data_IF_310239079474
#
_entry.id   IF_310239079474
#
_cell.length_a   1.000
_cell.length_b   1.000
_cell.length_c   1.000
_cell.angle_alpha   90.00
_cell.angle_beta   90.00
_cell.angle_gamma   90.00
#
_symmetry.space_group_name_H-M   'P 1'
#
loop_
_entity.id
_entity.type
_entity.pdbx_description
1 polymer ?
#
# COMPACT_ATOMS: atom_id res chain seq x y z
N UNK A 1 8.18 -5.34 -18.91
CA UNK A 1 6.94 -4.65 -19.00
C UNK A 1 6.66 -4.01 -19.86
N UNK A 2 5.42 -4.21 -20.57
CA UNK A 2 5.03 -3.45 -21.98
C UNK A 2 5.17 -2.28 -21.53
N UNK A 3 5.53 -1.03 -22.77
CA UNK A 3 5.78 0.33 -22.44
C UNK A 3 4.05 1.01 -22.72
N UNK A 4 3.64 0.32 -22.83
CA UNK A 4 2.40 1.09 -22.85
C UNK A 4 0.97 0.65 -21.97
N UNK A 5 1.95 -0.19 -21.08
CA UNK A 5 0.85 -0.82 -19.92
C UNK A 5 1.26 0.16 -18.93
N UNK A 6 0.08 0.99 -18.72
CA UNK A 6 0.19 2.25 -17.63
C UNK A 6 -0.32 1.77 -16.13
N UNK A 7 -0.09 0.42 -16.26
CA UNK A 7 -0.56 -0.50 -14.73
C UNK A 7 -1.77 0.08 -14.16
N UNK A 8 -2.39 -1.10 -13.43
CA UNK A 8 -3.39 -0.40 -12.65
C UNK A 8 -3.46 0.75 -11.47
N UNK A 9 -4.27 1.22 -11.61
CA UNK A 9 -4.31 2.85 -10.62
C UNK A 9 -4.78 2.37 -9.09
N UNK A 10 -4.81 0.76 -8.66
CA UNK A 10 -5.15 0.60 -7.49
C UNK A 10 -4.70 -1.16 -7.70
N UNK A 11 -3.96 -2.03 -6.45
CA UNK A 11 -4.50 -3.10 -6.12
C UNK A 11 -4.81 -3.19 -4.76
N UNK A 12 -5.46 -4.48 -4.23
CA UNK A 12 -5.68 -4.47 -3.12
C UNK A 12 -4.81 -5.68 -2.33
N UNK A 13 -4.60 -6.03 -1.10
CA UNK A 13 -4.59 -7.41 -0.74
C UNK A 13 -5.60 -7.50 0.68
N UNK A 14 -6.29 -8.92 0.22
CA UNK A 14 -6.88 -9.73 1.51
C UNK A 14 -6.51 -10.43 2.63
N UNK A 15 -6.45 -10.63 3.69
CA UNK A 15 -6.22 -11.01 4.62
C UNK A 15 -7.31 -11.85 4.88
N UNK A 16 -7.96 -13.18 4.79
CA UNK A 16 -8.74 -13.95 5.22
C UNK A 16 -8.70 -14.27 6.40
N UNK A 17 -10.12 -14.29 7.21
CA UNK A 17 -10.45 -15.26 8.64
C UNK A 17 -10.62 -16.81 7.49
N UNK A 18 -10.88 -17.53 8.98
CA UNK A 18 -11.28 -18.85 8.64
C UNK A 18 -12.84 -19.15 8.45
N UNK A 19 -13.50 -18.11 8.64
CA UNK A 19 -14.81 -18.04 8.39
C UNK A 19 -15.11 -17.15 7.34
N UNK A 20 -14.05 -16.77 6.67
CA UNK A 20 -14.48 -15.96 4.96
C UNK A 20 -14.48 -14.61 5.27
N UNK A 21 -14.36 -14.38 6.81
CA UNK A 21 -14.59 -12.48 6.79
C UNK A 21 -12.55 -12.20 6.33
N UNK A 22 -12.94 -10.24 6.14
CA UNK A 22 -11.72 -10.26 5.67
C UNK A 22 -11.17 -9.29 7.58
N UNK A 23 -9.78 -9.81 7.74
CA UNK A 23 -9.57 -9.37 8.74
C UNK A 23 -8.54 -8.08 8.42
N UNK A 24 -8.03 -8.31 7.00
CA UNK A 24 -7.33 -7.01 6.56
C UNK A 24 -7.63 -6.82 5.09
N UNK A 25 -8.28 -5.72 5.20
CA UNK A 25 -8.60 -5.30 3.51
C UNK A 25 -7.80 -4.28 3.02
N UNK A 26 -6.25 -4.01 2.81
CA UNK A 26 -5.41 -3.42 2.54
C UNK A 26 -5.55 -2.83 0.70
N UNK A 27 -5.68 -1.33 0.44
CA UNK A 27 -6.07 -1.01 -0.76
C UNK A 27 -5.44 0.10 -0.76
N UNK A 28 -4.12 -0.24 -1.37
CA UNK A 28 -3.53 1.14 -1.91
C UNK A 28 -4.00 1.81 -3.36
N UNK A 29 -4.23 3.20 -3.51
CA UNK A 29 -5.20 3.80 -4.67
C UNK A 29 -4.01 4.92 -5.19
N UNK A 30 -3.74 5.16 -6.44
CA UNK A 30 -2.50 6.10 -6.74
C UNK A 30 -3.01 6.95 -7.68
N UNK A 31 -5.20 7.09 -7.44
CA UNK A 31 -5.61 7.79 -8.38
C UNK A 31 -6.39 8.56 -7.89
N UNK A 32 -6.79 8.21 -6.26
CA UNK A 32 -7.61 9.28 -5.35
C UNK A 32 -7.02 10.49 -5.13
N UNK A 33 -7.54 11.49 -5.69
CA UNK A 33 -7.53 12.70 -5.63
C UNK A 33 -8.20 12.75 -4.32
N UNK A 34 -7.42 12.88 -3.11
CA UNK A 34 -7.51 13.90 -1.94
C UNK A 34 -8.57 14.50 -2.27
N UNK A 35 -9.49 14.50 -1.32
CA UNK A 35 -10.82 15.64 -1.15
C UNK A 35 -10.40 16.34 -0.87
N UNK A 36 -9.62 17.80 -1.32
CA UNK A 36 -9.10 18.86 -1.14
C UNK A 36 -7.91 19.50 -1.94
N UNK A 37 -8.63 20.60 -2.89
CA UNK A 37 -7.35 21.23 -3.97
C UNK A 37 -6.91 22.00 -2.42
N UNK A 38 -5.77 21.89 -2.09
CA UNK A 38 -4.79 22.40 -1.35
C UNK A 38 -3.87 22.61 -2.79
N UNK A 39 -3.77 24.39 -2.94
CA UNK A 39 -3.12 24.88 -3.76
C UNK A 39 -2.08 24.24 -4.92
N UNK A 40 -2.92 23.76 -5.71
CA UNK A 40 -2.37 23.32 -6.58
C UNK A 40 -1.05 22.21 -6.85
N UNK A 41 -1.09 21.07 -5.68
CA UNK A 41 -0.15 20.20 -5.84
C UNK A 41 -0.89 19.39 -5.56
N UNK A 42 -1.02 18.07 -6.86
CA UNK A 42 -2.12 16.67 -6.51
C UNK A 42 -1.24 16.43 -5.25
N UNK A 43 -2.41 16.18 -4.58
CA UNK A 43 -2.13 15.50 -3.25
C UNK A 43 -1.61 13.87 -3.85
N UNK A 44 -0.43 13.05 -3.26
CA UNK A 44 -0.07 11.69 -3.63
C UNK A 44 -1.77 10.88 -3.06
N UNK A 45 -1.78 9.75 -3.73
CA UNK A 45 -3.09 8.84 -3.77
C UNK A 45 -2.91 8.33 -2.11
N UNK A 46 -3.35 7.53 -1.93
CA UNK A 46 -3.89 7.12 -0.03
C UNK A 46 -3.92 5.42 -0.68
N UNK A 47 -3.66 4.94 0.70
CA UNK A 47 -4.10 3.38 1.24
C UNK A 47 -5.31 3.84 2.33
N UNK A 48 -6.50 2.33 1.91
CA UNK A 48 -7.35 2.45 2.33
C UNK A 48 -7.01 1.08 3.21
N UNK A 49 -7.45 1.06 4.70
CA UNK A 49 -7.59 -0.11 5.18
C UNK A 49 -8.81 -0.23 5.73
N UNK A 50 -9.54 -1.39 5.62
CA UNK A 50 -11.11 -1.91 6.20
C UNK A 50 -10.64 -3.56 6.85
N UNK A 51 -11.79 -3.68 7.23
CA UNK A 51 -12.12 -5.07 7.65
C UNK A 51 -13.90 -5.18 7.07
N UNK A 52 -14.17 -6.73 6.89
CA UNK A 52 -15.01 -7.10 6.67
C UNK A 52 -15.79 -8.48 7.73
N UNK A 53 -16.75 -7.86 8.42
CA UNK A 53 -17.13 -8.70 9.17
C UNK A 53 -18.40 -9.07 9.09
N UNK A 54 -18.82 -10.25 8.97
CA UNK A 54 -20.40 -10.97 8.63
C UNK A 54 -20.97 -10.22 7.52
N UNK A 55 -20.20 -10.28 6.44
CA UNK A 55 -20.50 -8.95 5.21
C UNK A 55 -20.64 -7.42 5.35
N UNK A 56 -20.11 -6.98 6.13
CA UNK A 56 -20.17 -5.62 6.52
C UNK A 56 -18.91 -5.15 6.58
N UNK A 57 -18.68 -3.98 5.95
CA UNK A 57 -17.35 -3.39 5.86
C UNK A 57 -17.37 -2.12 7.17
N UNK A 58 -16.12 -2.13 8.12
CA UNK A 58 -16.28 -1.58 8.95
C UNK A 58 -15.86 0.05 8.49
N UNK A 59 -15.91 1.11 9.22
CA UNK A 59 -14.84 1.99 8.94
C UNK A 59 -13.94 2.40 8.28
N UNK A 60 -13.35 3.23 7.55
CA UNK A 60 -12.18 2.69 6.50
C UNK A 60 -11.14 4.03 7.16
N UNK A 61 -9.60 3.37 7.50
CA UNK A 61 -8.54 4.32 7.65
C UNK A 61 -8.01 4.54 6.50
N UNK A 62 -8.09 6.26 6.51
CA UNK A 62 -6.86 6.61 5.13
C UNK A 62 -6.26 7.57 5.58
N UNK A 63 -5.49 7.29 7.01
CA UNK A 63 -4.13 7.95 7.35
C UNK A 63 -3.18 7.78 7.18
N UNK A 64 -2.39 8.35 7.00
CA UNK A 64 -0.47 8.32 6.75
C UNK A 64 -0.40 8.79 5.09
N UNK A 65 1.00 8.42 4.86
CA UNK A 65 1.12 8.46 3.11
C UNK A 65 1.38 7.13 2.25
N UNK A 66 0.97 7.84 1.28
CA UNK A 66 0.95 6.56 0.80
C UNK A 66 2.66 6.16 0.01
N UNK A 67 3.21 5.39 0.09
CA UNK A 67 4.63 4.72 -0.27
C UNK A 67 4.53 4.37 -1.45
N UNK A 68 3.72 4.07 -2.63
CA UNK A 68 3.79 3.10 -3.05
C UNK A 68 4.13 4.47 -4.26
N UNK A 69 4.90 3.99 -5.57
CA UNK A 69 4.89 4.66 -6.28
C UNK A 69 5.13 3.57 -7.79
N UNK A 70 4.08 4.29 -8.96
CA UNK A 70 4.11 3.12 -10.17
C UNK A 70 5.42 2.94 -10.87
N UNK A 71 5.39 1.88 -11.52
CA UNK A 71 5.65 1.43 -11.95
C UNK A 71 7.62 1.09 -10.86
N UNK A 72 7.51 1.09 -10.34
CA UNK A 72 8.56 0.98 -9.06
C UNK A 72 8.27 -0.56 -8.51
N UNK A 73 9.18 -1.46 -7.88
CA UNK A 73 8.69 -2.73 -6.96
C UNK A 73 9.04 -2.48 -5.73
N UNK A 74 8.31 -3.28 -5.30
CA UNK A 74 8.14 -2.82 -3.41
C UNK A 74 8.48 -4.45 -2.96
N UNK A 75 8.70 -4.08 -1.75
CA UNK A 75 8.59 -5.37 -0.82
C UNK A 75 7.43 -5.00 0.00
N UNK A 76 6.71 -5.74 0.57
CA UNK A 76 5.15 -5.61 1.29
C UNK A 76 5.71 -6.57 2.71
N UNK A 77 5.44 -6.34 3.68
CA UNK A 77 5.26 -7.04 4.71
C UNK A 77 3.90 -6.46 5.36
N UNK A 78 2.95 -7.59 5.90
CA UNK A 78 2.22 -7.62 6.44
C UNK A 78 2.49 -8.48 8.11
N UNK A 79 2.86 -8.12 8.98
CA UNK A 79 3.02 -8.79 10.62
C UNK A 79 1.63 -8.73 11.36
N UNK A 80 0.87 -10.05 11.88
CA UNK A 80 0.25 -9.93 12.60
C UNK A 80 1.15 -9.90 13.98
N UNK A 81 0.36 -8.71 14.69
CA UNK A 81 0.50 -8.52 16.25
C UNK A 81 -0.71 -9.04 17.23
N UNK A 82 -0.41 -9.00 18.07
CA UNK A 82 -1.31 -8.98 19.11
C UNK A 82 -2.88 -8.48 19.05
N UNK A 83 -3.03 -6.72 18.79
CA UNK A 83 -4.21 -6.29 18.77
C UNK A 83 -3.61 -5.57 17.64
N UNK A 84 -3.26 -5.91 16.57
CA UNK A 84 -3.27 -4.88 15.38
C UNK A 84 -2.48 -5.21 13.97
N UNK A 85 -2.59 -5.11 12.87
CA UNK A 85 -1.76 -5.70 11.71
C UNK A 85 -0.55 -4.46 11.17
N UNK A 86 0.56 -4.51 11.55
CA UNK A 86 1.62 -3.64 11.56
C UNK A 86 2.24 -4.14 9.48
N UNK A 87 1.86 -3.09 8.70
CA UNK A 87 2.38 -3.33 7.79
C UNK A 87 3.55 -2.13 7.48
N UNK A 88 4.32 -3.02 6.77
CA UNK A 88 5.51 -2.22 6.48
C UNK A 88 5.84 -2.32 4.58
N UNK A 89 6.72 -1.20 4.25
CA UNK A 89 6.81 -1.13 2.72
C UNK A 89 8.24 -0.64 2.41
N UNK A 90 9.07 -1.55 1.99
CA UNK A 90 10.42 -1.12 1.42
C UNK A 90 10.78 -1.04 -0.28
N UNK A 91 11.21 -0.54 -0.61
CA UNK A 91 12.19 -0.31 -1.96
C UNK A 91 12.35 -2.15 -2.20
N UNK A 92 11.81 -2.46 -3.43
CA UNK A 92 12.83 -3.79 -3.83
C UNK A 92 13.40 -3.61 -4.41
N UNK A 93 14.60 -3.58 -3.70
CA UNK A 93 16.44 -3.90 -4.70
C UNK A 93 16.17 -5.44 -5.65
N UNK A 94 16.72 -5.18 -6.53
CA UNK A 94 17.39 -5.81 -7.39
C UNK A 94 18.66 -6.15 -7.44
N UNK A 95 19.07 -7.76 -7.66
CA UNK A 95 20.46 -7.89 -7.30
C UNK A 95 21.61 -6.62 -7.76
N UNK A 96 21.14 -6.05 -9.05
CA UNK A 96 21.84 -4.95 -9.80
C UNK A 96 22.17 -3.66 -8.96
N UNK A 97 21.09 -3.56 -7.87
CA UNK A 97 20.98 -2.33 -7.04
C UNK A 97 22.34 -2.31 -6.11
N UNK A 98 22.72 -3.54 -5.37
CA UNK A 98 23.13 -4.24 -4.89
C UNK A 98 25.13 -4.16 -5.55
N UNK A 99 24.93 -4.43 -6.68
CA UNK A 99 26.31 -4.44 -7.55
C UNK A 99 26.44 -2.74 -7.49
N UNK A 100 25.74 -1.86 -7.68
CA UNK A 100 26.15 -0.51 -7.71
C UNK A 100 26.26 0.26 -6.13
N UNK A 101 26.18 -0.34 -5.24
CA UNK A 101 26.76 0.15 -3.58
C UNK A 101 25.70 1.17 -3.09
N UNK A 102 24.25 1.34 -3.48
CA UNK A 102 23.05 2.07 -3.01
C UNK A 102 23.15 1.50 -1.62
N UNK A 103 23.16 1.35 -0.68
CA UNK A 103 22.17 1.17 0.24
C UNK A 103 21.83 2.25 0.99
N UNK A 104 20.49 1.56 1.50
CA UNK A 104 19.41 2.21 2.40
C UNK A 104 19.85 3.42 3.19
N UNK A 105 20.33 4.62 3.09
CA UNK A 105 20.18 5.39 4.40
C UNK A 105 18.95 5.40 5.03
N UNK A 106 18.57 4.76 6.27
CA UNK A 106 17.54 5.44 6.85
C UNK A 106 16.62 4.01 7.34
N UNK A 107 16.76 4.04 9.19
CA UNK A 107 15.13 3.34 9.36
C UNK A 107 14.50 4.28 10.17
N UNK A 108 13.28 4.10 9.82
CA UNK A 108 11.95 4.93 10.74
C UNK A 108 11.22 4.31 10.71
#
# INVERSE_FOLDING_TARGET
>A
MDPNDVGSFRFNVNLLKKNGDIALHFNPRFDEKAKGFICGKIKPGCVIRNSLVNGEWGNEEREGKNPFERGVGFDLEIKNEEYAFQVSVAPAYTAEDVGVGKWPTGCF
#
